data_IF_697678567390
#
_entry.id   IF_697678567390
#
_cell.length_a   1.000
_cell.length_b   1.000
_cell.length_c   1.000
_cell.angle_alpha   90.00
_cell.angle_beta   90.00
_cell.angle_gamma   90.00
#
_symmetry.space_group_name_H-M   'P 1'
#
loop_
_entity.id
_entity.type
_entity.pdbx_description
1 polymer ?
#
# COMPACT_ATOMS: atom_id res chain seq x y z
N UNK A 1 18.84 -28.81 19.02
CA UNK A 1 17.78 -28.89 18.42
C UNK A 1 17.76 -27.37 17.62
N UNK A 2 17.35 -28.42 16.36
CA UNK A 2 17.64 -27.68 15.03
C UNK A 2 16.82 -26.37 14.49
N UNK A 3 17.54 -25.31 15.28
CA UNK A 3 17.39 -24.01 15.00
C UNK A 3 17.02 -23.47 13.70
N UNK A 4 16.43 -24.17 12.99
CA UNK A 4 15.74 -23.88 11.38
C UNK A 4 14.36 -22.65 11.08
N UNK A 5 14.73 -21.57 10.29
CA UNK A 5 14.45 -20.93 10.09
C UNK A 5 12.38 -21.10 9.85
N UNK A 6 11.78 -20.85 10.19
CA UNK A 6 9.99 -21.19 10.20
C UNK A 6 9.39 -19.67 9.95
N UNK A 7 8.60 -19.66 9.06
CA UNK A 7 7.97 -18.25 9.18
C UNK A 7 6.62 -18.95 8.80
N UNK A 8 5.23 -18.15 9.72
CA UNK A 8 4.37 -18.09 8.73
C UNK A 8 3.61 -16.70 8.09
N UNK A 9 3.20 -17.00 7.03
CA UNK A 9 2.61 -15.59 6.61
C UNK A 9 1.27 -15.66 7.06
N UNK A 10 0.68 -14.39 7.34
CA UNK A 10 -0.85 -14.86 8.12
C UNK A 10 -1.96 -13.46 6.61
N UNK A 11 -2.54 -13.86 6.12
CA UNK A 11 -3.22 -13.06 4.62
C UNK A 11 -4.84 -12.93 4.51
N UNK A 12 -5.14 -11.44 4.81
CA UNK A 12 -6.57 -11.70 5.17
C UNK A 12 -7.38 -11.44 3.88
N UNK A 13 -8.55 -12.79 4.08
CA UNK A 13 -9.35 -13.03 2.69
C UNK A 13 -10.39 -11.94 2.31
N UNK A 14 -9.64 -11.60 1.10
CA UNK A 14 -10.28 -10.67 0.29
C UNK A 14 -10.14 -9.31 1.17
N UNK A 15 -9.60 -9.06 1.51
CA UNK A 15 -9.58 -7.94 2.73
C UNK A 15 -10.48 -6.77 2.84
N UNK A 16 -10.60 -5.61 2.06
CA UNK A 16 -11.45 -4.82 1.85
C UNK A 16 -13.01 -5.41 1.60
N UNK A 17 -13.17 -6.15 1.00
CA UNK A 17 -15.14 -6.75 0.86
C UNK A 17 -14.94 -7.80 2.24
N UNK A 18 -14.51 -8.36 2.82
CA UNK A 18 -14.24 -8.44 4.26
C UNK A 18 -14.20 -7.53 5.15
N UNK A 19 -13.87 -6.92 5.51
CA UNK A 19 -14.07 -4.94 6.12
C UNK A 19 -15.99 -5.02 6.20
N UNK A 20 -16.42 -4.85 4.95
CA UNK A 20 -17.41 -4.13 4.80
C UNK A 20 -18.34 -5.29 5.31
N UNK A 21 -18.20 -6.58 4.89
CA UNK A 21 -18.97 -7.35 5.85
C UNK A 21 -18.95 -7.80 7.00
N UNK A 22 -17.91 -7.07 7.98
CA UNK A 22 -17.99 -6.83 8.91
C UNK A 22 -19.43 -6.03 9.75
N UNK A 23 -19.02 -4.69 9.32
CA UNK A 23 -20.25 -3.99 9.33
C UNK A 23 -21.81 -4.08 9.24
N UNK A 24 -21.77 -4.79 7.39
CA UNK A 24 -23.17 -4.88 7.07
C UNK A 24 -23.14 -6.67 6.92
N UNK A 25 -23.20 -7.44 8.43
CA UNK A 25 -24.03 -9.09 7.96
C UNK A 25 -24.62 -9.83 6.91
N UNK A 26 -25.58 -8.13 6.57
CA UNK A 26 -26.60 -8.87 5.34
C UNK A 26 -25.63 -9.10 3.82
N UNK A 27 -24.49 -8.53 3.62
CA UNK A 27 -23.65 -8.44 2.79
C UNK A 27 -22.88 -10.06 2.73
N UNK A 28 -22.98 -11.44 3.95
CA UNK A 28 -22.47 -12.65 3.70
C UNK A 28 -23.17 -13.39 2.88
N UNK A 29 -22.54 -13.90 1.59
CA UNK A 29 -22.37 -14.61 0.77
C UNK A 29 -22.82 -14.17 -0.47
N UNK A 30 -23.35 -12.85 -0.66
CA UNK A 30 -23.32 -11.61 -1.57
C UNK A 30 -21.52 -11.46 -2.53
N UNK A 31 -21.79 -11.30 -3.65
CA UNK A 31 -20.44 -10.61 -4.61
C UNK A 31 -20.69 -9.46 -4.05
N UNK A 32 -18.85 -8.97 -3.84
CA UNK A 32 -18.77 -7.76 -3.51
C UNK A 32 -17.46 -7.12 -4.75
N UNK A 33 -17.48 -5.88 -4.69
CA UNK A 33 -16.45 -5.14 -5.36
C UNK A 33 -16.37 -4.33 -4.86
N UNK A 34 -14.84 -3.85 -4.79
CA UNK A 34 -14.47 -2.58 -4.16
C UNK A 34 -13.44 -1.96 -5.04
N UNK A 35 -14.04 -0.27 -5.61
CA UNK A 35 -13.68 0.51 -6.11
C UNK A 35 -12.24 1.18 -5.78
N UNK A 36 -11.24 1.79 -6.66
CA UNK A 36 -9.88 2.24 -6.24
C UNK A 36 -10.52 4.29 -6.39
N UNK A 37 -9.50 4.99 -6.15
CA UNK A 37 -9.84 6.28 -5.68
C UNK A 37 -10.83 6.60 -7.75
N UNK A 38 -11.84 7.84 -7.20
CA UNK A 38 -12.63 7.97 -8.18
C UNK A 38 -13.55 6.99 -9.12
N UNK A 39 -13.43 5.60 -7.63
CA UNK A 39 -14.39 4.60 -8.35
C UNK A 39 -14.08 3.91 -9.91
N UNK A 40 -12.62 3.97 -10.19
CA UNK A 40 -12.29 4.10 -11.36
C UNK A 40 -12.08 2.39 -11.34
N UNK A 41 -11.54 1.72 -10.84
CA UNK A 41 -11.01 0.46 -11.31
C UNK A 41 -11.07 -0.45 -9.86
N UNK A 42 -11.21 -2.06 -9.98
CA UNK A 42 -12.04 -2.96 -9.03
C UNK A 42 -10.36 -3.32 -8.22
N UNK A 43 -10.72 -2.94 -6.87
CA UNK A 43 -9.19 -3.21 -6.51
C UNK A 43 -9.01 -4.20 -5.28
N UNK A 44 -10.14 -5.01 -5.05
CA UNK A 44 -10.84 -6.23 -4.18
C UNK A 44 -12.34 -6.76 -5.13
N UNK A 45 -12.54 -7.77 -4.44
CA UNK A 45 -13.41 -8.89 -4.83
C UNK A 45 -13.46 -9.82 -3.83
N UNK A 46 -14.87 -10.16 -3.64
CA UNK A 46 -15.33 -11.61 -2.71
C UNK A 46 -14.95 -12.80 -3.47
N UNK A 47 -15.08 -13.92 -3.07
CA UNK A 47 -15.04 -15.28 -3.72
C UNK A 47 -16.19 -15.21 -4.43
N UNK A 48 -17.36 -14.69 -4.47
CA UNK A 48 -18.75 -15.16 -5.38
C UNK A 48 -18.42 -13.60 -6.61
N UNK A 49 -17.99 -12.65 -5.92
CA UNK A 49 -17.38 -11.65 -7.31
C UNK A 49 -16.51 -12.39 -8.52
N UNK A 50 -15.51 -13.04 -7.56
CA UNK A 50 -14.03 -13.97 -8.79
C UNK A 50 -14.93 -14.97 -9.42
N UNK A 51 -15.79 -15.72 -8.72
CA UNK A 51 -16.52 -16.90 -9.59
C UNK A 51 -17.32 -16.15 -10.43
N UNK A 52 -17.77 -14.90 -10.87
CA UNK A 52 -18.42 -14.31 -11.92
C UNK A 52 -17.43 -14.05 -12.76
N UNK A 53 -16.37 -14.39 -12.54
CA UNK A 53 -15.36 -13.90 -13.67
C UNK A 53 -14.99 -12.50 -13.68
N UNK A 54 -15.32 -11.86 -12.15
CA UNK A 54 -14.77 -10.59 -12.30
C UNK A 54 -13.08 -9.79 -12.41
N UNK A 55 -12.41 -9.59 -13.14
CA UNK A 55 -10.83 -9.60 -12.97
C UNK A 55 -10.68 -8.27 -12.17
N UNK A 56 -9.39 -8.35 -11.63
CA UNK A 56 -8.68 -7.54 -10.46
C UNK A 56 -7.98 -6.76 -11.55
N UNK A 57 -8.24 -5.05 -11.15
CA UNK A 57 -7.88 -3.95 -11.79
C UNK A 57 -8.62 -3.64 -13.00
N UNK A 58 -10.13 -4.25 -13.60
CA UNK A 58 -11.18 -3.98 -14.59
C UNK A 58 -11.23 -2.67 -14.13
N UNK A 59 -11.18 -1.68 -15.33
CA UNK A 59 -12.53 -0.50 -15.07
C UNK A 59 -14.19 -0.69 -15.03
N UNK A 60 -14.30 -0.10 -13.66
CA UNK A 60 -15.67 -0.36 -13.28
C UNK A 60 -16.86 0.36 -14.61
N UNK A 61 -16.27 1.46 -15.07
CA UNK A 61 -17.36 1.64 -16.73
C UNK A 61 -17.47 0.20 -17.15
N UNK A 62 -16.44 -0.51 -17.50
CA UNK A 62 -16.36 -1.53 -18.59
C UNK A 62 -16.89 -3.15 -18.16
N UNK A 63 -17.25 -3.05 -16.57
CA UNK A 63 -18.37 -4.13 -16.26
C UNK A 63 -19.54 -3.91 -15.03
N UNK A 64 -19.99 -2.65 -15.57
CA UNK A 64 -20.81 -2.27 -14.47
C UNK A 64 -22.42 -2.75 -15.05
N UNK A 65 -22.47 -3.13 -16.37
CA UNK A 65 -23.85 -3.50 -17.11
C UNK A 65 -23.92 -5.36 -16.36
N UNK A 66 -22.39 -5.98 -16.47
CA UNK A 66 -22.28 -6.98 -15.47
C UNK A 66 -22.55 -7.04 -14.03
N UNK A 67 -22.36 -6.32 -13.57
CA UNK A 67 -22.22 -5.88 -11.74
C UNK A 67 -24.04 -5.96 -11.74
N UNK A 68 -24.16 -4.52 -12.33
CA UNK A 68 -25.82 -4.44 -12.20
C UNK A 68 -26.97 -5.66 -12.49
N UNK A 69 -26.59 -6.33 -13.98
CA UNK A 69 -27.22 -7.58 -14.00
C UNK A 69 -26.86 -8.86 -13.02
N UNK A 70 -25.77 -8.99 -12.06
CA UNK A 70 -25.54 -9.88 -11.13
C UNK A 70 -25.80 -9.64 -10.23
N UNK A 71 -26.50 -8.59 -9.46
CA UNK A 71 -26.54 -8.18 -8.26
C UNK A 71 -25.30 -7.83 -7.34
N UNK A 72 -24.48 -7.76 -8.13
CA UNK A 72 -22.82 -6.81 -7.43
C UNK A 72 -23.00 -6.29 -6.40
N UNK A 73 -23.04 -6.04 -4.82
CA UNK A 73 -22.40 -4.66 -4.06
C UNK A 73 -21.15 -4.28 -4.89
N UNK A 74 -21.10 -2.98 -4.54
CA UNK A 74 -20.27 -1.75 -5.88
C UNK A 74 -20.01 -1.27 -4.17
N UNK A 75 -19.18 -0.94 -3.46
CA UNK A 75 -18.18 -0.13 -2.34
C UNK A 75 -16.93 0.56 -2.68
N UNK A 76 -17.18 1.81 -2.68
CA UNK A 76 -15.96 2.86 -3.01
C UNK A 76 -14.98 1.98 -1.79
N UNK A 77 -13.61 2.71 -2.20
CA UNK A 77 -12.65 2.64 -1.16
C UNK A 77 -12.47 3.39 0.08
N UNK A 78 -12.70 2.68 1.07
CA UNK A 78 -13.09 3.32 2.73
C UNK A 78 -11.83 3.13 3.91
N UNK A 79 -10.48 3.49 3.27
CA UNK A 79 -9.04 3.65 3.88
C UNK A 79 -8.99 3.88 4.91
N UNK A 80 -9.85 4.82 5.63
CA UNK A 80 -9.85 5.41 7.78
C UNK A 80 -10.24 3.74 8.08
N UNK A 81 -11.13 2.85 7.37
CA UNK A 81 -12.13 2.06 8.14
C UNK A 81 -11.15 1.12 8.08
N UNK A 82 -11.03 0.33 6.78
CA UNK A 82 -9.70 -0.27 6.06
C UNK A 82 -8.12 -0.64 7.12
N UNK A 83 -7.83 0.78 7.63
CA UNK A 83 -6.70 0.94 8.10
C UNK A 83 -6.88 0.83 9.56
N UNK A 84 -7.82 1.06 10.07
CA UNK A 84 -8.10 0.24 11.86
C UNK A 84 -8.30 -1.07 11.54
N UNK A 85 -9.34 -1.42 11.03
CA UNK A 85 -9.60 -2.81 10.26
C UNK A 85 -7.69 -3.61 10.41
N UNK A 86 -6.94 -3.10 10.08
CA UNK A 86 -5.88 -3.40 9.83
C UNK A 86 -5.02 -4.01 10.61
N UNK A 87 -4.99 -2.49 11.88
CA UNK A 87 -4.46 -2.18 12.76
C UNK A 87 -5.17 -3.18 14.10
N UNK A 88 -6.69 -4.04 13.87
CA UNK A 88 -7.41 -4.54 15.00
C UNK A 88 -6.63 -5.89 14.61
N UNK A 89 -6.73 -6.45 13.56
CA UNK A 89 -6.29 -7.85 13.07
C UNK A 89 -4.55 -7.73 13.60
N UNK A 90 -3.76 -7.11 13.11
CA UNK A 90 -1.91 -7.14 13.42
C UNK A 90 -1.79 -7.19 14.94
N UNK A 91 -2.35 -6.82 15.44
CA UNK A 91 -2.31 -6.72 17.19
C UNK A 91 -2.83 -7.92 17.49
N UNK A 92 -3.89 -8.96 16.97
CA UNK A 92 -4.23 -10.21 17.08
C UNK A 92 -3.12 -11.42 16.92
N UNK A 93 -2.48 -10.60 15.73
CA UNK A 93 -1.63 -11.62 15.00
C UNK A 93 -0.47 -11.70 16.12
N UNK A 94 0.17 -10.26 16.19
CA UNK A 94 1.25 -9.93 17.16
C UNK A 94 1.36 -10.85 18.41
N UNK A 95 0.25 -11.26 19.08
CA UNK A 95 0.10 -12.38 20.34
C UNK A 95 0.82 -13.49 20.26
N UNK A 96 0.75 -13.83 18.81
CA UNK A 96 0.87 -15.98 18.55
C UNK A 96 2.29 -15.81 18.22
N UNK A 97 3.66 -14.94 18.16
CA UNK A 97 4.71 -14.82 18.23
C UNK A 97 5.36 -13.47 18.15
N UNK A 98 6.31 -13.05 19.08
CA UNK A 98 6.74 -11.91 19.99
C UNK A 98 7.70 -11.42 18.81
N UNK A 99 7.63 -12.06 17.21
CA UNK A 99 8.60 -11.45 16.13
C UNK A 99 7.77 -12.03 15.27
N UNK A 100 7.17 -10.48 14.95
CA UNK A 100 6.17 -10.01 13.86
C UNK A 100 6.51 -8.87 12.78
N UNK A 101 6.16 -9.00 11.06
CA UNK A 101 6.71 -7.99 10.52
C UNK A 101 5.08 -7.95 9.96
N UNK A 102 4.49 -6.63 9.85
CA UNK A 102 3.37 -6.05 8.80
C UNK A 102 4.00 -5.59 7.74
N UNK A 103 3.44 -6.75 6.38
CA UNK A 103 4.40 -6.67 5.21
C UNK A 103 3.26 -5.57 4.44
N UNK A 104 1.92 -5.67 4.71
CA UNK A 104 1.04 -5.01 4.03
C UNK A 104 -0.25 -4.47 5.36
N UNK A 105 -1.39 -4.10 4.19
CA UNK A 105 -2.37 -3.72 5.22
C UNK A 105 -3.54 -4.62 5.42
N UNK A 106 -2.66 -6.46 4.77
CA UNK A 106 -3.64 -7.33 5.00
C UNK A 106 -2.77 -8.46 5.53
N UNK A 107 -1.17 -8.45 5.46
CA UNK A 107 -0.02 -9.33 5.46
C UNK A 107 0.28 -9.03 6.43
N UNK A 108 0.79 -10.23 7.06
CA UNK A 108 2.00 -10.21 8.08
C UNK A 108 2.64 -11.61 8.37
N UNK A 109 4.24 -11.11 8.32
CA UNK A 109 4.75 -12.50 8.73
C UNK A 109 5.27 -12.53 9.97
N UNK A 110 5.15 -13.59 10.53
CA UNK A 110 5.38 -13.97 11.88
C UNK A 110 6.47 -14.77 12.18
N UNK A 111 7.60 -15.19 12.43
CA UNK A 111 8.69 -15.88 13.22
C UNK A 111 8.22 -16.75 13.91
N UNK A 112 7.67 -18.12 13.79
CA UNK A 112 7.97 -19.83 14.44
C UNK A 112 9.17 -20.26 15.03
N UNK A 113 10.35 -20.19 14.25
CA UNK A 113 11.25 -20.28 14.77
C UNK A 113 11.42 -20.49 16.94
N UNK A 114 11.63 -21.79 16.83
CA UNK A 114 11.75 -22.15 18.53
C UNK A 114 10.82 -22.19 19.11
N UNK A 115 9.64 -22.09 18.68
CA UNK A 115 8.15 -22.44 19.42
C UNK A 115 7.88 -23.96 19.63
N UNK A 116 8.14 -23.93 21.29
CA UNK A 116 7.88 -25.46 22.01
C UNK A 116 6.28 -25.98 21.12
N UNK A 117 5.84 -25.90 19.93
CA UNK A 117 4.33 -25.79 19.73
C UNK A 117 3.95 -27.12 18.97
N UNK A 118 3.02 -27.82 18.24
CA UNK A 118 2.44 -28.12 17.40
C UNK A 118 1.83 -26.80 16.40
N UNK A 119 2.73 -26.70 15.47
CA UNK A 119 2.72 -25.24 14.77
C UNK A 119 1.61 -25.14 13.85
N UNK A 120 0.95 -26.38 13.78
CA UNK A 120 -0.56 -26.13 12.47
C UNK A 120 -1.73 -26.01 13.61
N UNK A 121 -1.86 -26.95 14.70
CA UNK A 121 -2.84 -25.93 15.77
C UNK A 121 -2.96 -25.16 16.70
N UNK A 122 -1.45 -24.35 16.61
CA UNK A 122 -1.47 -22.88 16.67
C UNK A 122 -1.63 -22.27 16.13
N UNK A 123 -1.45 -22.03 15.10
CA UNK A 123 -1.72 -21.33 13.56
C UNK A 123 -3.17 -21.54 13.18
N UNK A 124 -3.90 -22.50 13.26
CA UNK A 124 -5.25 -22.77 13.73
C UNK A 124 -5.88 -21.72 14.55
N UNK A 125 -5.67 -21.93 16.10
CA UNK A 125 -6.10 -21.12 16.85
C UNK A 125 -5.80 -19.58 16.46
N UNK A 126 -4.50 -19.32 16.26
CA UNK A 126 -4.84 -17.86 15.65
C UNK A 126 -5.70 -17.85 14.01
N UNK A 127 -5.79 -18.47 13.28
CA UNK A 127 -6.99 -18.13 12.33
C UNK A 127 -8.54 -17.92 13.04
N UNK A 128 -8.65 -18.73 13.77
CA UNK A 128 -9.68 -18.59 14.48
C UNK A 128 -10.14 -17.31 15.55
N UNK A 129 -8.72 -17.13 16.49
CA UNK A 129 -9.20 -16.32 17.36
C UNK A 129 -9.85 -14.59 16.16
N UNK A 130 -8.41 -14.37 15.11
CA UNK A 130 -8.79 -13.56 14.58
C UNK A 130 -10.32 -13.08 13.79
N UNK A 131 -11.00 -13.85 12.91
CA UNK A 131 -12.01 -14.60 13.13
C UNK A 131 -13.13 -14.13 14.20
N UNK A 132 -12.89 -14.56 15.33
CA UNK A 132 -13.56 -13.99 16.65
C UNK A 132 -13.84 -12.53 16.79
N UNK A 133 -12.62 -12.50 16.87
CA UNK A 133 -12.37 -10.78 17.90
C UNK A 133 -12.51 -9.53 16.38
N UNK A 134 -12.38 -9.78 15.20
CA UNK A 134 -12.15 -8.75 13.92
C UNK A 134 -13.28 -9.23 13.24
N UNK A 135 -14.04 -10.25 13.19
CA UNK A 135 -15.17 -10.68 11.81
C UNK A 135 -14.18 -11.01 10.98
N UNK A 136 -12.71 -10.67 10.31
CA UNK A 136 -12.07 -10.97 9.37
C UNK A 136 -11.73 -12.45 9.03
N UNK A 137 -12.03 -12.97 7.89
CA UNK A 137 -10.92 -14.49 8.08
C UNK A 137 -9.90 -14.26 7.37
N UNK A 138 -9.00 -15.24 7.51
CA UNK A 138 -7.47 -15.21 7.37
C UNK A 138 -7.10 -16.74 6.81
N UNK A 139 -6.12 -16.94 5.94
CA UNK A 139 -5.67 -18.51 5.72
C UNK A 139 -3.61 -17.61 6.33
N UNK A 140 -3.35 -19.32 5.99
CA UNK A 140 -1.61 -19.23 6.90
C UNK A 140 -1.66 -20.41 6.21
N UNK A 141 -0.17 -19.92 5.48
CA UNK A 141 0.94 -20.09 4.90
C UNK A 141 2.23 -20.81 5.79
N UNK A 142 2.96 -21.42 6.12
CA UNK A 142 4.11 -22.23 6.62
C UNK A 142 5.39 -22.60 5.89
N UNK A 143 6.72 -22.14 5.60
CA UNK A 143 7.40 -22.01 5.23
C UNK A 143 9.17 -22.23 5.96
N UNK A 144 9.89 -22.26 5.60
CA UNK A 144 11.25 -22.14 5.60
C UNK A 144 11.83 -20.82 5.12
N UNK A 145 11.31 -20.14 4.68
CA UNK A 145 11.34 -18.99 4.00
C UNK A 145 10.30 -18.01 3.99
N UNK A 146 10.23 -17.01 3.30
CA UNK A 146 9.04 -16.15 3.66
C UNK A 146 8.36 -16.28 2.18
N UNK A 147 9.36 -16.55 1.06
CA UNK A 147 8.79 -16.70 -0.04
C UNK A 147 8.14 -18.07 -0.16
N UNK A 148 8.82 -19.47 0.25
CA UNK A 148 7.76 -21.00 1.07
C UNK A 148 6.82 -20.25 1.76
N UNK A 149 6.28 -19.65 2.86
CA UNK A 149 5.26 -19.14 3.24
C UNK A 149 4.26 -18.37 2.45
N UNK A 150 4.31 -17.91 1.74
CA UNK A 150 3.40 -17.28 0.70
C UNK A 150 2.62 -18.01 -0.25
N UNK A 151 3.98 -19.20 -0.90
CA UNK A 151 3.67 -19.88 -1.95
C UNK A 151 2.39 -20.97 -0.62
N UNK A 152 2.85 -21.04 0.29
CA UNK A 152 2.35 -21.83 1.30
C UNK A 152 0.25 -21.43 1.55
N UNK A 153 0.81 -20.04 1.57
CA UNK A 153 -0.73 -19.34 1.60
C UNK A 153 -1.37 -19.44 0.91
N UNK A 154 -1.05 -19.34 -0.42
CA UNK A 154 -1.92 -19.82 -1.53
C UNK A 154 -2.57 -21.10 -2.05
N UNK A 155 -1.56 -21.80 -1.27
CA UNK A 155 -1.92 -23.75 -1.33
C UNK A 155 -3.37 -23.34 -0.35
N UNK A 156 -3.17 -22.78 0.89
CA UNK A 156 -4.16 -23.11 2.21
C UNK A 156 -5.57 -21.96 1.38
N UNK A 157 -5.27 -21.09 0.71
CA UNK A 157 -6.29 -20.45 -0.14
C UNK A 157 -7.01 -21.44 -0.97
N UNK A 158 -6.26 -22.01 -2.12
CA UNK A 158 -7.28 -22.52 -2.67
C UNK A 158 -7.66 -23.98 -2.55
N UNK A 159 -7.09 -24.49 -1.68
CA UNK A 159 -7.58 -26.18 -1.11
C UNK A 159 -8.10 -25.97 0.09
N UNK A 160 -9.70 -26.21 0.13
CA UNK A 160 -10.47 -26.33 1.49
C UNK A 160 -9.73 -27.36 2.44
N UNK A 161 -9.83 -28.13 1.80
CA UNK A 161 -9.04 -29.89 2.59
C UNK A 161 -8.09 -29.27 3.92
N UNK A 162 -7.17 -28.10 3.57
CA UNK A 162 -6.74 -27.93 4.44
C UNK A 162 -7.12 -26.62 5.62
N UNK A 163 -8.41 -26.14 5.97
CA UNK A 163 -8.64 -25.24 6.93
C UNK A 163 -7.98 -24.50 6.77
N UNK A 164 -7.46 -23.74 5.53
CA UNK A 164 -6.89 -22.16 5.60
C UNK A 164 -5.20 -22.32 6.45
N UNK A 165 -5.05 -23.12 6.45
CA UNK A 165 -3.21 -23.35 7.27
C UNK A 165 -3.04 -24.69 6.48
N UNK A 166 -1.83 -24.47 5.71
CA UNK A 166 -0.89 -25.61 5.32
C UNK A 166 0.39 -24.98 5.58
N UNK A 167 1.17 -25.98 5.60
CA UNK A 167 2.57 -26.11 5.91
C UNK A 167 3.40 -26.74 4.62
N UNK A 168 4.43 -25.95 3.91
CA UNK A 168 4.84 -26.47 2.54
C UNK A 168 6.04 -27.22 2.93
N UNK A 169 6.97 -27.36 4.12
CA UNK A 169 7.74 -27.94 4.38
C UNK A 169 7.42 -29.61 4.75
N UNK A 170 6.19 -29.72 5.14
CA UNK A 170 5.75 -31.11 5.21
C UNK A 170 5.47 -31.80 3.97
N UNK A 171 5.74 -31.21 3.20
CA UNK A 171 5.65 -32.07 1.84
C UNK A 171 6.77 -32.92 1.60
N UNK A 172 6.48 -34.31 1.03
CA UNK A 172 7.49 -35.06 0.26
C UNK A 172 8.01 -34.00 -1.24
N UNK A 173 9.05 -34.48 -1.59
CA UNK A 173 9.78 -33.80 -2.63
C UNK A 173 9.29 -34.06 -3.83
N UNK A 174 8.75 -34.93 -3.82
CA UNK A 174 7.76 -35.34 -5.28
C UNK A 174 6.88 -34.68 -5.70
N UNK A 175 6.19 -34.30 -4.02
CA UNK A 175 4.65 -33.20 -4.24
C UNK A 175 4.91 -31.73 -4.41
N UNK A 176 6.51 -31.08 -3.66
CA UNK A 176 6.81 -29.75 -4.15
C UNK A 176 6.53 -29.46 -5.02
N UNK A 177 7.73 -30.68 -6.44
CA UNK A 177 8.14 -30.69 -7.39
C UNK A 177 6.84 -30.24 -8.11
N UNK A 178 5.91 -30.96 -7.85
CA UNK A 178 4.48 -31.09 -8.42
C UNK A 178 3.49 -29.73 -8.71
N UNK A 179 3.69 -29.26 -7.38
CA UNK A 179 3.28 -28.06 -6.69
C UNK A 179 3.43 -26.75 -7.76
N UNK A 180 5.08 -26.78 -8.15
CA UNK A 180 5.75 -26.21 -8.44
C UNK A 180 5.71 -25.85 -10.17
N UNK A 181 5.08 -27.09 -10.67
CA UNK A 181 5.26 -27.59 -11.81
C UNK A 181 3.58 -26.72 -12.20
N UNK A 182 2.37 -26.46 -11.10
CA UNK A 182 1.53 -25.83 -11.48
C UNK A 182 0.96 -24.79 -10.90
N UNK A 183 2.30 -23.97 -10.70
CA UNK A 183 2.80 -22.38 -10.69
C UNK A 183 3.49 -21.75 -11.87
N UNK A 184 2.95 -20.67 -12.11
CA UNK A 184 3.22 -19.90 -13.10
C UNK A 184 4.60 -19.19 -12.26
N UNK A 185 5.89 -19.06 -13.44
CA UNK A 185 7.14 -18.28 -12.97
C UNK A 185 6.75 -16.77 -12.58
N UNK A 186 5.53 -16.22 -13.11
CA UNK A 186 5.16 -14.85 -12.65
C UNK A 186 4.15 -14.78 -11.57
N UNK A 187 4.08 -15.76 -10.92
CA UNK A 187 3.03 -15.94 -9.98
C UNK A 187 4.01 -16.01 -8.60
N UNK A 188 5.43 -16.36 -8.52
CA UNK A 188 6.10 -16.37 -7.51
C UNK A 188 6.60 -14.59 -7.14
N UNK A 189 6.39 -15.03 -5.61
CA UNK A 189 6.58 -13.42 -5.39
C UNK A 189 7.86 -12.77 -5.40
N UNK A 190 8.24 -12.07 -5.95
CA UNK A 190 9.13 -10.73 -6.06
C UNK A 190 9.98 -11.25 -8.22
N UNK A 191 8.75 -11.70 -8.73
CA UNK A 191 9.18 -11.77 -9.98
C UNK A 191 7.91 -10.65 -10.55
N UNK A 192 8.08 -9.73 -11.26
CA UNK A 192 7.11 -9.15 -11.23
C UNK A 192 6.69 -9.33 -13.56
N UNK A 193 5.93 -8.47 -13.43
CA UNK A 193 5.81 -8.76 -15.14
C UNK A 193 6.65 -8.42 -15.81
N UNK A 194 7.62 -8.10 -16.16
CA UNK A 194 8.73 -7.67 -16.80
C UNK A 194 9.84 -8.86 -16.40
N UNK A 195 9.81 -9.23 -15.21
CA UNK A 195 11.14 -10.59 -15.08
C UNK A 195 10.43 -11.90 -15.22
N UNK A 196 9.06 -11.74 -15.29
CA UNK A 196 8.48 -12.72 -15.76
C UNK A 196 8.63 -13.38 -17.53
N UNK A 197 8.24 -12.00 -18.27
CA UNK A 197 8.52 -11.62 -19.78
C UNK A 197 10.04 -12.13 -20.05
N UNK A 198 11.00 -11.96 -19.67
CA UNK A 198 12.47 -12.56 -19.76
C UNK A 198 12.12 -13.75 -19.37
N UNK A 199 12.26 -14.42 -18.13
CA UNK A 199 12.31 -15.99 -18.00
C UNK A 199 11.40 -17.09 -18.86
N UNK A 200 9.92 -16.01 -19.58
CA UNK A 200 10.00 -16.90 -20.53
C UNK A 200 10.13 -17.20 -21.66
N UNK A 201 10.82 -15.80 -22.37
CA UNK A 201 11.65 -15.86 -23.34
C UNK A 201 12.45 -17.09 -23.61
N UNK A 202 13.46 -17.63 -22.08
CA UNK A 202 14.03 -18.42 -22.46
C UNK A 202 13.68 -19.81 -22.14
N UNK A 203 12.55 -20.14 -22.32
CA UNK A 203 11.60 -21.49 -21.73
C UNK A 203 11.62 -21.34 -19.91
N UNK A 204 11.76 -20.31 -19.16
CA UNK A 204 11.03 -20.46 -17.46
C UNK A 204 9.89 -19.86 -17.71
N UNK A 205 8.60 -21.09 -17.55
CA UNK A 205 7.43 -20.69 -17.69
C UNK A 205 6.69 -21.09 -16.19
N UNK A 206 7.16 -22.64 -15.16
CA UNK A 206 6.64 -22.17 -14.62
C UNK A 206 7.83 -22.11 -13.17
N UNK A 207 7.28 -22.31 -12.10
CA UNK A 207 8.14 -22.47 -10.85
C UNK A 207 8.84 -23.06 -10.41
N UNK A 208 8.67 -24.77 -11.04
CA UNK A 208 9.33 -25.83 -11.50
C UNK A 208 10.77 -25.78 -12.55
N UNK A 209 10.56 -25.00 -13.60
CA UNK A 209 11.85 -24.64 -14.34
C UNK A 209 12.58 -23.29 -13.63
N UNK A 210 11.85 -22.87 -12.88
CA UNK A 210 12.79 -22.01 -12.42
C UNK A 210 13.72 -22.30 -11.14
N UNK A 211 13.14 -23.15 -10.28
CA UNK A 211 13.62 -24.33 -9.54
C UNK A 211 14.74 -25.24 -10.16
N UNK A 212 14.41 -25.65 -11.69
CA UNK A 212 15.78 -26.41 -11.84
C UNK A 212 16.86 -25.84 -12.61
N UNK A 213 16.50 -24.34 -13.11
CA UNK A 213 17.58 -23.21 -13.64
C UNK A 213 18.92 -23.23 -13.08
N UNK A 214 19.67 -23.09 -14.03
CA UNK A 214 21.24 -22.39 -13.28
C UNK A 214 20.85 -21.45 -12.63
N UNK A 215 21.73 -21.38 -11.56
CA UNK A 215 21.81 -19.82 -10.65
C UNK A 215 22.02 -18.70 -11.29
N UNK A 216 23.21 -19.01 -12.30
CA UNK A 216 24.13 -17.91 -13.06
C UNK A 216 23.24 -17.16 -14.21
N UNK A 217 22.33 -18.00 -14.74
CA UNK A 217 21.35 -17.42 -15.82
C UNK A 217 20.39 -16.80 -15.31
N UNK A 218 19.88 -17.33 -14.20
CA UNK A 218 19.00 -16.66 -12.91
C UNK A 218 19.42 -15.35 -12.86
N UNK A 219 20.98 -14.64 -12.11
CA UNK A 219 21.50 -14.04 -11.58
C UNK A 219 21.88 -12.93 -12.79
N UNK A 220 22.22 -13.31 -13.62
CA UNK A 220 22.31 -13.04 -15.24
C UNK A 220 20.75 -12.03 -15.16
N UNK A 221 19.92 -12.25 -15.65
CA UNK A 221 18.36 -11.93 -15.86
C UNK A 221 17.92 -10.94 -15.09
N UNK A 222 18.00 -11.31 -13.96
CA UNK A 222 17.28 -10.92 -13.04
C UNK A 222 18.24 -10.21 -11.55
N UNK A 223 19.43 -10.14 -11.51
CA UNK A 223 20.49 -9.59 -10.62
C UNK A 223 20.52 -10.31 -8.99
N UNK A 224 20.73 -9.62 -8.64
CA UNK A 224 20.47 -10.27 -6.84
C UNK A 224 19.15 -10.48 -6.38
N UNK A 225 18.37 -9.60 -6.90
CA UNK A 225 17.07 -10.39 -6.48
C UNK A 225 17.11 -11.88 -6.78
N UNK A 226 16.90 -11.76 -8.23
CA UNK A 226 16.39 -13.06 -8.35
C UNK A 226 17.30 -14.09 -8.20
N UNK A 227 18.27 -14.12 -7.09
CA UNK A 227 19.40 -15.44 -6.94
C UNK A 227 18.45 -15.44 -5.19
N UNK A 228 18.50 -14.16 -4.85
CA UNK A 228 17.73 -14.41 -3.66
C UNK A 228 16.52 -15.39 -3.83
N UNK A 229 15.46 -15.09 -4.91
CA UNK A 229 14.04 -15.48 -5.17
C UNK A 229 14.71 -17.14 -5.16
N UNK A 230 15.44 -17.42 -6.20
CA UNK A 230 16.38 -18.96 -6.50
C UNK A 230 16.74 -19.89 -5.06
N UNK A 231 17.26 -19.23 -4.12
CA UNK A 231 17.69 -19.35 -2.96
C UNK A 231 16.65 -19.68 -2.17
N UNK A 232 15.92 -18.22 -1.50
CA UNK A 232 14.31 -18.96 -1.06
C UNK A 232 13.50 -19.82 -1.46
N UNK A 233 13.59 -20.01 -2.88
CA UNK A 233 12.63 -21.64 -3.28
C UNK A 233 13.13 -22.78 -3.02
N UNK A 234 14.63 -22.75 -2.90
CA UNK A 234 15.26 -23.83 -1.87
C UNK A 234 15.08 -23.86 -0.34
N UNK A 235 14.27 -23.39 -0.02
CA UNK A 235 14.50 -23.12 2.10
C UNK A 235 15.56 -22.56 2.41
N UNK A 236 16.11 -22.27 1.50
CA UNK A 236 17.58 -21.16 2.08
C UNK A 236 17.10 -19.71 2.44
N UNK A 237 16.48 -19.14 3.64
CA UNK A 237 16.09 -18.17 3.95
C UNK A 237 17.37 -17.12 3.53
N UNK A 238 16.84 -15.74 2.72
CA UNK A 238 17.74 -14.86 2.52
C UNK A 238 16.70 -13.60 2.72
N UNK A 239 15.74 -13.65 3.15
CA UNK A 239 15.10 -11.80 3.10
C UNK A 239 14.71 -12.63 5.11
N UNK A 240 15.07 -11.67 5.67
CA UNK A 240 14.63 -11.50 7.11
C UNK A 240 13.75 -10.76 7.32
N UNK A 241 12.97 -11.17 8.50
CA UNK A 241 11.65 -10.56 9.35
C UNK A 241 12.35 -9.02 9.40
N UNK A 242 11.77 -8.06 9.05
CA UNK A 242 11.75 -6.34 9.00
C UNK A 242 11.00 -6.10 10.78
N UNK A 243 11.77 -6.01 11.66
CA UNK A 243 11.25 -5.60 12.93
C UNK A 243 10.78 -4.45 12.79
N UNK A 244 11.74 -3.27 12.17
CA UNK A 244 11.86 -1.74 12.24
C UNK A 244 12.25 -1.52 10.52
N UNK A 245 11.13 -0.36 10.31
CA UNK A 245 11.31 -0.11 8.82
C UNK A 245 12.10 0.80 8.59
N UNK A 246 12.63 0.35 7.41
CA UNK A 246 13.96 1.35 6.90
C UNK A 246 13.39 2.87 7.25
N UNK A 247 14.04 3.64 7.51
CA UNK A 247 13.96 5.54 7.39
C UNK A 247 13.53 5.35 5.62
N UNK A 248 12.28 6.40 5.39
CA UNK A 248 11.45 7.06 4.57
C UNK A 248 12.88 7.10 3.55
N UNK A 249 13.26 6.85 1.98
CA UNK A 249 13.56 7.73 1.06
C UNK A 249 13.37 8.72 0.50
N UNK A 250 11.68 8.93 0.39
CA UNK A 250 11.03 9.59 0.19
C UNK A 250 9.44 9.72 0.59
N UNK A 251 9.01 10.64 0.39
CA UNK A 251 7.51 11.05 0.64
C UNK A 251 6.31 11.40 0.01
N UNK A 252 5.70 10.57 -0.94
CA UNK A 252 4.68 11.08 -2.03
C UNK A 252 3.63 11.49 -1.54
N UNK A 253 2.68 12.55 -2.11
CA UNK A 253 1.65 12.82 -1.71
C UNK A 253 0.86 13.39 -3.46
N UNK A 254 -0.18 12.47 -3.81
CA UNK A 254 -0.86 12.58 -5.21
C UNK A 254 -2.05 12.21 -5.13
N UNK A 255 -2.66 12.75 -6.30
CA UNK A 255 -4.49 12.33 -5.90
C UNK A 255 -4.31 12.39 -7.82
N UNK A 256 -5.19 11.27 -8.41
CA UNK A 256 -6.23 11.51 -9.36
C UNK A 256 -7.49 12.60 -9.06
N UNK A 257 -7.71 13.14 -9.64
CA UNK A 257 -8.68 14.38 -9.64
C UNK A 257 -10.42 13.84 -10.20
N UNK A 258 -11.00 14.09 -9.29
CA UNK A 258 -12.47 14.11 -9.18
C UNK A 258 -12.92 14.47 -10.88
N UNK A 259 -12.30 15.32 -11.10
CA UNK A 259 -12.93 15.86 -12.78
C UNK A 259 -11.77 16.50 -13.04
N UNK A 260 -11.06 16.47 -14.35
CA UNK A 260 -10.06 16.95 -15.09
C UNK A 260 -10.00 18.93 -14.63
N UNK A 261 -8.73 19.36 -14.22
CA UNK A 261 -8.93 20.32 -14.12
C UNK A 261 -7.65 21.38 -15.10
N UNK A 262 -8.15 22.15 -15.40
CA UNK A 262 -7.15 23.21 -16.38
C UNK A 262 -7.09 24.63 -15.88
N UNK A 263 -7.71 25.34 -14.44
CA UNK A 263 -7.63 26.43 -14.17
C UNK A 263 -5.95 26.02 -13.44
N UNK A 264 -5.18 27.42 -12.65
CA UNK A 264 -4.24 27.24 -12.07
C UNK A 264 -4.94 27.25 -10.60
N UNK A 265 -5.92 27.94 -10.12
CA UNK A 265 -5.93 28.38 -8.98
C UNK A 265 -6.58 27.05 -8.56
N UNK A 266 -6.98 26.35 -9.35
CA UNK A 266 -8.03 24.88 -9.09
C UNK A 266 -6.55 23.86 -8.44
N UNK A 267 -5.90 23.79 -9.17
CA UNK A 267 -4.45 23.19 -9.43
C UNK A 267 -3.54 23.10 -8.33
N UNK A 268 -3.54 24.83 -7.79
CA UNK A 268 -2.85 24.94 -6.97
C UNK A 268 -3.77 25.05 -5.79
N UNK A 269 -4.44 25.05 -5.23
CA UNK A 269 -5.72 24.40 -4.31
C UNK A 269 -5.41 23.04 -3.90
N UNK A 270 -5.80 21.88 -4.96
CA UNK A 270 -5.28 20.74 -5.02
C UNK A 270 -3.63 20.02 -4.42
N UNK A 271 -2.78 20.96 -5.06
CA UNK A 271 -1.20 20.75 -4.92
C UNK A 271 -1.39 21.54 -3.44
N UNK A 272 -1.48 22.80 -2.61
CA UNK A 272 -1.35 23.10 -1.45
C UNK A 272 -2.01 21.76 -0.43
N UNK A 273 -3.42 21.50 -0.85
CA UNK A 273 -3.80 20.16 0.00
C UNK A 273 -2.57 19.33 0.22
N UNK A 274 -2.68 18.73 -0.82
CA UNK A 274 -1.38 17.59 -0.89
C UNK A 274 0.05 17.67 -0.79
N UNK A 275 0.49 19.03 -1.02
CA UNK A 275 1.42 19.49 -0.28
C UNK A 275 1.40 19.11 1.72
N UNK A 276 0.43 20.00 2.09
CA UNK A 276 0.54 19.85 3.46
C UNK A 276 -0.03 18.51 4.00
N UNK A 277 -0.47 17.69 3.35
CA UNK A 277 -0.34 15.93 4.00
C UNK A 277 0.73 15.64 4.05
N UNK A 278 1.72 15.93 2.92
CA UNK A 278 3.28 15.76 2.60
C UNK A 278 4.19 16.24 3.87
N UNK A 279 3.82 17.00 4.12
CA UNK A 279 4.58 17.91 5.06
C UNK A 279 4.10 17.29 6.72
N UNK A 280 2.84 16.57 7.05
CA UNK A 280 2.17 16.32 8.21
C UNK A 280 3.26 14.90 8.08
N UNK A 281 2.97 14.19 6.89
CA UNK A 281 3.71 12.72 7.13
C UNK A 281 5.44 13.37 7.26
N UNK A 282 5.99 14.23 6.63
CA UNK A 282 7.57 14.32 7.06
C UNK A 282 7.33 15.01 8.61
N UNK A 283 6.63 15.38 9.30
CA UNK A 283 6.34 15.67 9.96
C UNK A 283 6.67 14.58 11.53
N UNK A 284 5.71 13.83 11.09
CA UNK A 284 5.34 12.87 12.26
C UNK A 284 6.31 11.76 12.04
N UNK A 285 7.22 12.43 10.89
CA UNK A 285 8.22 10.45 10.70
C UNK A 285 9.53 11.63 11.54
N UNK A 286 9.57 12.78 11.77
CA UNK A 286 10.76 13.72 12.56
C UNK A 286 11.75 14.14 11.13
N UNK A 287 11.56 14.04 10.04
CA UNK A 287 12.43 14.29 9.09
C UNK A 287 12.15 16.11 8.46
N UNK A 288 13.25 15.75 7.83
CA UNK A 288 13.03 17.30 6.89
C UNK A 288 14.02 17.03 5.22
N UNK A 289 13.26 18.02 5.03
CA UNK A 289 13.58 17.63 3.15
C UNK A 289 14.50 18.49 2.44
N UNK A 290 15.74 18.01 1.27
CA UNK A 290 16.82 19.04 0.54
C UNK A 290 16.35 19.05 -0.66
N UNK A 291 15.00 18.10 -1.11
CA UNK A 291 14.77 18.16 -2.58
C UNK A 291 12.90 18.23 -3.01
N UNK A 292 12.54 18.61 -3.34
CA UNK A 292 11.09 18.58 -3.76
C UNK A 292 10.99 18.52 -5.45
N UNK A 293 10.07 17.70 -5.39
CA UNK A 293 9.41 17.28 -7.02
C UNK A 293 7.79 17.61 -6.92
N UNK A 294 7.37 18.79 -7.85
CA UNK A 294 6.17 18.91 -8.17
C UNK A 294 5.55 18.33 -9.83
N UNK A 295 4.58 17.77 -9.65
CA UNK A 295 4.00 16.96 -10.92
C UNK A 295 2.55 17.16 -11.06
N UNK A 296 2.17 17.06 -12.67
CA UNK A 296 1.03 17.28 -13.17
C UNK A 296 0.59 16.31 -14.13
N UNK A 297 -0.24 15.81 -14.26
CA UNK A 297 -0.34 15.34 -16.09
C UNK A 297 -1.77 14.78 -16.41
N UNK A 298 -2.05 14.83 -18.06
CA UNK A 298 -2.57 14.62 -18.14
C UNK A 298 -3.87 13.25 -18.32
N UNK A 299 -5.08 12.90 -18.68
CA UNK A 299 -5.42 11.11 -18.80
C UNK A 299 -4.83 10.66 -20.16
N UNK A 300 -3.70 10.20 -19.81
CA UNK A 300 -3.15 9.49 -21.46
C UNK A 300 -4.54 8.40 -22.01
N UNK A 301 -5.46 8.34 -21.45
CA UNK A 301 -6.53 7.20 -22.23
C UNK A 301 -7.84 7.94 -23.16
N UNK A 302 -7.79 9.28 -23.08
CA UNK A 302 -8.32 10.72 -23.51
C UNK A 302 -8.01 10.60 -24.62
N UNK A 303 -8.40 10.13 -25.91
CA UNK A 303 -7.71 10.58 -27.51
C UNK A 303 -7.62 11.11 -27.85
N UNK A 304 -8.30 12.38 -27.51
CA UNK A 304 -9.14 13.39 -27.90
C UNK A 304 -8.56 14.75 -27.65
N UNK A 305 -7.92 14.46 -26.42
CA UNK A 305 -6.90 15.60 -25.77
C UNK A 305 -5.13 15.70 -26.18
N UNK A 306 -5.27 16.52 -25.66
CA UNK A 306 -3.53 16.81 -25.62
C UNK A 306 -3.11 16.45 -24.43
N UNK A 307 -1.75 15.07 -24.96
CA UNK A 307 -1.51 14.82 -23.42
C UNK A 307 0.12 15.70 -22.86
N UNK A 308 0.05 15.70 -21.54
CA UNK A 308 1.26 16.29 -21.13
C UNK A 308 1.53 15.91 -19.63
N UNK A 309 2.88 15.23 -19.61
CA UNK A 309 3.39 15.04 -18.06
C UNK A 309 4.34 16.09 -17.87
N UNK A 310 4.21 16.83 -16.69
CA UNK A 310 5.10 18.10 -16.43
C UNK A 310 5.52 18.16 -15.13
N UNK A 311 6.80 18.10 -15.04
CA UNK A 311 7.11 17.76 -13.70
C UNK A 311 8.32 18.78 -13.60
N UNK A 312 8.83 19.15 -12.41
CA UNK A 312 10.43 19.96 -11.93
C UNK A 312 10.51 19.85 -10.78
N UNK A 313 11.47 19.48 -10.37
CA UNK A 313 12.72 18.86 -8.88
C UNK A 313 13.37 20.05 -8.81
N UNK A 314 12.98 20.61 -7.87
CA UNK A 314 14.24 22.11 -7.01
C UNK A 314 14.49 21.88 -5.70
N UNK A 315 16.29 21.57 -5.79
CA UNK A 315 16.99 21.02 -4.41
C UNK A 315 17.23 22.10 -3.52
N UNK A 316 17.16 22.41 -2.28
CA UNK A 316 16.96 23.53 -1.33
C UNK A 316 18.75 23.11 -0.61
N UNK A 317 19.18 24.06 -0.43
CA UNK A 317 20.56 24.44 -0.21
C UNK A 317 20.48 23.83 1.58
N UNK A 318 19.96 24.31 2.46
CA UNK A 318 19.25 23.95 3.83
C UNK A 318 17.80 22.74 3.73
N UNK A 319 18.20 21.86 4.87
CA UNK A 319 16.77 20.79 4.65
C UNK A 319 15.92 21.37 5.58
N UNK A 320 14.63 21.32 5.46
CA UNK A 320 13.18 22.32 5.18
C UNK A 320 12.43 21.50 6.19
N UNK A 321 11.48 21.80 6.91
CA UNK A 321 10.75 20.91 7.24
C UNK A 321 9.30 21.73 7.68
N UNK A 322 9.77 23.15 7.43
CA UNK A 322 8.12 24.02 7.70
C UNK A 322 6.94 24.02 6.85
N UNK A 323 5.81 24.01 7.09
CA UNK A 323 4.77 24.00 6.27
C UNK A 323 4.57 25.26 5.69
N UNK A 324 4.68 26.52 6.20
CA UNK A 324 5.55 27.49 5.67
C UNK A 324 6.04 28.30 4.54
N UNK A 325 7.23 26.87 4.51
CA UNK A 325 8.24 27.39 3.21
C UNK A 325 8.02 26.67 2.78
N UNK A 326 7.44 25.31 2.81
CA UNK A 326 7.20 24.19 1.57
C UNK A 326 6.20 24.11 0.74
N UNK A 327 4.74 24.92 1.12
CA UNK A 327 4.03 25.08 0.44
C UNK A 327 3.83 26.36 -0.70
N UNK A 328 4.31 27.66 -0.27
CA UNK A 328 5.11 28.46 -1.50
C UNK A 328 6.14 28.26 -2.60
N UNK A 329 6.94 27.16 -2.03
CA UNK A 329 7.83 26.38 -3.06
C UNK A 329 6.86 26.09 -3.53
N UNK A 330 5.81 24.59 -2.86
CA UNK A 330 5.01 23.84 -4.23
C UNK A 330 4.56 25.18 -5.12
N UNK A 331 3.81 26.13 -4.93
CA UNK A 331 3.01 26.96 -5.90
C UNK A 331 4.07 27.56 -6.71
N UNK A 332 5.21 27.82 -6.32
CA UNK A 332 6.46 28.57 -7.33
C UNK A 332 6.56 27.89 -8.03
N UNK A 333 6.95 26.30 -8.01
CA UNK A 333 7.12 24.85 -8.89
C UNK A 333 6.16 25.10 -9.88
N UNK A 334 4.90 24.78 -9.19
CA UNK A 334 3.60 24.31 -10.13
C UNK A 334 3.65 25.62 -11.31
N UNK A 335 4.04 26.91 -10.97
CA UNK A 335 3.86 28.27 -11.95
C UNK A 335 4.58 27.87 -13.14
N UNK A 336 6.16 27.41 -12.21
CA UNK A 336 7.32 27.12 -13.60
C UNK A 336 6.73 26.13 -14.20
N UNK A 337 5.63 25.11 -14.35
CA UNK A 337 5.09 23.78 -15.17
C UNK A 337 4.24 23.97 -15.65
N UNK A 338 3.12 25.12 -14.96
CA UNK A 338 2.22 24.92 -15.69
C UNK A 338 1.54 25.30 -17.25
N UNK A 339 1.19 24.79 -17.55
CA UNK A 339 0.73 25.80 -18.83
C UNK A 339 -0.81 25.30 -19.75
N UNK A 340 -1.06 26.46 -20.27
CA UNK A 340 -2.52 27.22 -20.31
C UNK A 340 -3.29 25.81 -21.66
N UNK A 341 -4.20 25.24 -21.82
CA UNK A 341 -4.79 24.96 -22.74
C UNK A 341 -4.95 23.18 -22.37
N UNK A 342 -3.99 22.42 -21.31
CA UNK A 342 -4.22 21.58 -21.23
C UNK A 342 -5.23 20.95 -19.81
N UNK A 343 -5.99 19.77 -19.73
CA UNK A 343 -6.49 19.49 -18.58
C UNK A 343 -6.08 18.53 -18.03
N UNK A 344 -5.26 18.67 -16.98
CA UNK A 344 -4.50 17.55 -15.61
C UNK A 344 -5.61 17.12 -15.07
N UNK A 345 -5.33 15.71 -14.72
CA UNK A 345 -6.30 14.51 -14.25
C UNK A 345 -5.58 13.88 -13.16
N UNK A 346 -4.57 14.23 -13.32
CA UNK A 346 -3.49 13.88 -11.67
C UNK A 346 -2.56 15.06 -11.36
N UNK A 347 -2.15 14.94 -10.12
CA UNK A 347 -1.41 15.87 -9.38
C UNK A 347 -0.90 15.59 -8.22
N UNK A 348 0.62 16.12 -7.85
CA UNK A 348 1.39 15.43 -6.66
C UNK A 348 2.38 16.57 -6.19
N UNK A 349 3.37 16.13 -5.23
CA UNK A 349 4.27 16.37 -4.99
C UNK A 349 5.30 14.97 -4.23
N UNK A 350 6.50 15.01 -4.37
CA UNK A 350 7.49 14.52 -3.88
C UNK A 350 8.36 15.06 -3.17
N UNK A 351 8.56 14.56 -1.83
CA UNK A 351 9.81 14.80 -0.45
C UNK A 351 10.60 14.49 -0.94
N UNK A 352 11.62 14.53 -1.19
CA UNK A 352 12.99 13.52 -1.23
C UNK A 352 14.63 14.08 -0.31
N UNK A 353 15.33 13.07 -0.56
CA UNK A 353 16.56 13.80 0.18
C UNK A 353 16.41 13.48 1.61
N UNK A 354 15.53 12.83 2.29
CA UNK A 354 15.00 12.58 3.42
C UNK A 354 16.21 12.91 4.39
N UNK A 355 16.15 13.65 5.81
CA UNK A 355 17.55 13.36 6.84
C UNK A 355 17.03 13.47 7.84
N UNK A 356 17.30 12.97 9.08
CA UNK A 356 16.43 13.01 10.68
C UNK A 356 17.11 14.72 10.68
N UNK A 357 15.86 15.11 11.46
CA UNK A 357 15.89 17.06 11.26
C UNK A 357 17.14 17.22 12.67
N UNK A 358 18.27 16.66 11.96
CA UNK A 358 19.38 17.48 13.02
C UNK A 358 19.87 18.81 12.37
N UNK A 359 19.60 19.47 12.77
CA UNK A 359 19.59 21.40 12.41
C UNK A 359 21.12 21.59 12.72
N UNK A 360 22.06 20.97 11.34
CA UNK A 360 23.42 21.75 10.96
C UNK A 360 23.16 23.16 11.73
N UNK A 361 23.86 23.81 12.60
CA UNK A 361 23.71 25.24 12.83
C UNK A 361 24.95 25.70 11.54
N UNK A 362 24.06 26.14 10.77
CA UNK A 362 25.07 27.38 9.68
C UNK A 362 26.21 28.02 10.54
N UNK A 363 27.43 27.95 10.08
CA UNK A 363 28.53 28.60 10.93
C UNK A 363 27.96 30.13 10.52
N UNK A 364 27.41 30.63 9.35
CA UNK A 364 27.39 31.84 9.55
C UNK A 364 26.04 32.57 9.80
N UNK A 365 24.60 31.36 10.05
CA UNK A 365 23.02 31.54 10.53
C UNK A 365 23.40 31.80 12.06
N UNK A 366 24.71 31.70 12.81
CA UNK A 366 24.27 32.25 14.04
C UNK A 366 24.37 33.70 14.79
N UNK A 367 24.01 34.55 13.57
CA UNK A 367 23.49 35.92 12.90
C UNK A 367 21.93 36.01 13.52
N UNK A 368 21.96 35.34 12.17
CA UNK A 368 20.21 35.24 12.52
C UNK A 368 19.23 34.07 13.31
N UNK A 369 19.23 34.51 14.53
CA UNK A 369 18.26 34.07 15.41
C UNK A 369 17.06 34.91 16.02
N UNK A 370 17.16 35.04 14.42
CA UNK A 370 15.91 36.72 14.45
C UNK A 370 14.24 35.94 14.66
N UNK A 371 13.80 36.57 15.87
CA UNK A 371 12.65 36.39 16.01
C UNK A 371 11.51 35.76 14.95
N UNK A 372 12.01 36.15 14.50
CA UNK A 372 10.74 35.70 12.93
C UNK A 372 11.05 33.98 12.65
N UNK A 373 11.58 33.28 13.17
CA UNK A 373 11.97 31.74 12.70
C UNK A 373 11.34 31.38 13.92
N UNK A 374 11.73 31.91 15.39
CA UNK A 374 11.01 31.47 16.65
C UNK A 374 9.25 31.82 15.92
N UNK A 375 8.81 32.51 15.46
CA UNK A 375 7.25 32.76 15.90
C UNK A 375 6.79 32.21 14.80
N UNK A 376 7.56 31.85 13.09
CA UNK A 376 6.37 30.89 12.71
C UNK A 376 6.74 29.68 13.08
N UNK A 377 7.43 29.17 13.63
CA UNK A 377 7.85 27.75 14.41
C UNK A 377 6.44 27.73 15.30
N UNK A 378 6.25 28.42 15.76
CA UNK A 378 5.11 28.58 17.25
C UNK A 378 4.49 29.04 16.36
N UNK A 379 3.73 30.02 15.22
CA UNK A 379 2.54 29.71 14.62
C UNK A 379 2.32 28.30 14.14
N UNK A 380 3.68 27.62 13.59
CA UNK A 380 3.05 26.11 12.74
C UNK A 380 2.47 25.11 14.01
N UNK A 381 3.13 25.36 15.02
CA UNK A 381 3.23 24.45 16.45
C UNK A 381 1.78 24.61 16.60
N UNK A 382 0.94 25.83 17.13
CA UNK A 382 -0.32 26.29 16.94
C UNK A 382 -1.24 25.82 16.26
N UNK A 383 -1.30 26.05 15.03
CA UNK A 383 -2.05 25.43 13.82
C UNK A 383 -2.19 23.93 13.97
N UNK A 384 -1.33 23.49 13.91
CA UNK A 384 -0.89 21.87 14.10
C UNK A 384 -1.78 21.70 15.28
N UNK A 385 -1.81 22.25 16.50
CA UNK A 385 -2.46 21.79 17.64
C UNK A 385 -3.51 21.99 17.75
N UNK A 386 -4.00 22.95 16.98
CA UNK A 386 -5.62 23.45 16.60
C UNK A 386 -5.87 22.05 15.68
N UNK A 387 -5.41 22.03 14.65
CA UNK A 387 -5.84 20.91 13.69
C UNK A 387 -6.36 19.21 14.22
N UNK A 388 -5.45 19.12 15.16
CA UNK A 388 -5.42 18.06 15.97
C UNK A 388 -6.41 17.87 16.78
N UNK A 389 -7.00 18.93 17.74
CA UNK A 389 -7.93 18.95 18.09
C UNK A 389 -9.24 19.34 18.00
N UNK A 390 -9.58 20.09 17.08
CA UNK A 390 -10.50 20.37 15.67
C UNK A 390 -10.28 19.91 14.23
N UNK A 391 -10.01 18.71 14.47
CA UNK A 391 -10.28 17.66 12.91
C UNK A 391 -10.27 18.92 11.39
N UNK A 392 -8.62 19.13 11.65
CA UNK A 392 -8.15 19.93 10.55
C UNK A 392 -8.75 21.24 10.05
N UNK A 393 -9.31 22.22 11.12
CA UNK A 393 -10.66 23.33 10.85
C UNK A 393 -9.40 24.54 10.06
N UNK A 394 -8.30 24.52 10.90
CA UNK A 394 -7.34 25.53 9.70
C UNK A 394 -6.84 25.08 8.30
N UNK A 395 -7.22 26.09 7.58
CA UNK A 395 -6.34 25.81 6.94
C UNK A 395 -5.78 27.16 5.95
N UNK A 396 -4.82 26.47 4.91
CA UNK A 396 -4.39 28.07 4.58
C UNK A 396 -5.45 28.55 3.34
N UNK A 397 -5.12 30.19 3.22
CA UNK A 397 -6.20 30.68 2.31
C UNK A 397 -5.64 29.98 1.02
N UNK A 398 -5.10 29.36 0.40
CA UNK A 398 -4.44 28.78 -0.80
C UNK A 398 -5.49 27.25 -1.07
N UNK A 399 -5.94 26.62 0.01
CA UNK A 399 -6.31 25.19 -0.08
C UNK A 399 -8.23 25.84 0.23
N UNK A 400 -8.73 26.70 0.13
CA UNK A 400 -9.83 27.41 0.51
C UNK A 400 -10.74 27.74 -0.95
N UNK A 401 -11.35 26.91 -1.38
CA UNK A 401 -12.20 27.62 -2.93
C UNK A 401 -13.24 25.86 -3.06
N UNK A 402 -13.24 25.56 -4.51
CA UNK A 402 -13.77 24.17 -4.20
C UNK A 402 -13.54 23.09 -4.68
N UNK A 403 -13.96 22.21 -3.68
CA UNK A 403 -13.71 20.74 -3.72
C UNK A 403 -13.98 19.99 -4.74
N UNK A 404 -14.03 20.00 -6.07
CA UNK A 404 -14.11 19.71 -7.60
C UNK A 404 -13.75 18.56 -7.50
N UNK A 405 -12.00 19.30 -7.42
CA UNK A 405 -10.70 18.23 -7.39
C UNK A 405 -10.56 16.69 -6.51
N UNK A 406 -11.58 16.70 -5.23
CA UNK A 406 -11.58 16.01 -4.84
C UNK A 406 -12.25 14.60 -4.98
N UNK A 407 -11.35 13.23 -4.84
CA UNK A 407 -11.75 11.87 -5.62
C UNK A 407 -13.46 11.72 -5.22
N UNK A 408 -14.05 11.05 -6.31
CA UNK A 408 -15.48 10.50 -6.23
C UNK A 408 -15.35 9.06 -5.34
N UNK A 409 -16.46 9.23 -4.53
CA UNK A 409 -16.59 7.59 -3.81
C UNK A 409 -18.18 7.70 -3.40
N UNK A 410 -18.52 7.39 -4.55
CA UNK A 410 -20.40 7.90 -4.22
C UNK A 410 -20.51 6.11 -3.81
N UNK A 411 -19.83 4.85 -3.41
CA UNK A 411 -20.50 3.92 -2.74
C UNK A 411 -19.90 3.68 -1.59
N UNK A 412 -19.18 4.79 -1.22
CA UNK A 412 -18.49 4.82 0.41
C UNK A 412 -19.54 4.13 1.47
N UNK A 413 -18.99 3.11 1.78
CA UNK A 413 -19.77 2.87 3.47
C UNK A 413 -19.00 4.13 4.24
N UNK A 414 -19.73 4.13 5.49
CA UNK A 414 -19.66 4.67 6.82
C UNK A 414 -18.13 4.41 7.16
N UNK A 415 -17.65 5.26 7.83
CA UNK A 415 -16.44 5.30 8.76
C UNK A 415 -16.77 5.04 10.19
N UNK A 416 -17.51 3.40 10.21
CA UNK A 416 -17.90 2.61 11.48
C UNK A 416 -16.98 3.14 12.51
N UNK A 417 -15.59 2.81 12.55
CA UNK A 417 -14.23 2.91 13.58
C UNK A 417 -13.57 4.28 14.00
N UNK A 418 -13.59 5.08 12.74
CA UNK A 418 -12.66 6.35 12.79
C UNK A 418 -13.46 7.36 13.21
N UNK A 419 -14.78 7.53 12.74
CA UNK A 419 -15.58 9.09 13.21
C UNK A 419 -17.10 8.65 13.77
N UNK A 420 -16.91 9.43 14.92
CA UNK A 420 -18.08 9.46 15.79
C UNK A 420 -19.48 9.61 15.24
N UNK A 421 -19.78 10.73 14.27
CA UNK A 421 -21.11 10.82 13.38
C UNK A 421 -21.28 9.63 12.24
N UNK A 422 -20.34 8.46 12.03
CA UNK A 422 -20.70 7.57 11.38
C UNK A 422 -20.70 6.10 12.37
N UNK A 423 -20.67 6.36 13.33
CA UNK A 423 -21.44 5.03 13.97
C UNK A 423 -22.35 3.96 13.77
N UNK A 424 -22.15 3.19 14.19
CA UNK A 424 -23.31 2.16 14.08
C UNK A 424 -24.42 2.47 15.38
N UNK A 425 -25.47 2.71 15.37
CA UNK A 425 -26.01 2.84 16.24
C UNK A 425 -26.84 2.05 15.84
#
# INVERSE_FOLDING_TARGET
MNNRAKFALVDCNNFYASCERVFEPKLEGKPIVVLSNNDGCIIARSNEAKALGIKMGAPYFKVRNLIANRGVVVKSSNYPLYGDMSSRVMKVIGQFSPIQEVYSIDESFIDLAGLPLNLIDHMQSLRVQVKNWTGVPVCIGMGSTKLLAKLANRIAKKYSKFNGVFDIDDLPHERYCKLLQSVEVGDLWGIGRQSAKKLNHIGINTSYDFYQADIGVIETLLGVNGKKIYQELRGKSCIPIELIPPTRQQIVSSRSFGIDLSDFDELNQALTALTRKAVNKLNNHKLAMTTMTVFIYTNPHKKDKPHAYLSKTVGMPIAIEDESQIIPLASQILRLIYKPGYSFNKGGVVLSNLTKNYRQQDLFSITQNSQPQVLARQKSNAIKSANKRFNESVKYASEVGNDRWLPRANFRSNRYTTSWSELLI
#
